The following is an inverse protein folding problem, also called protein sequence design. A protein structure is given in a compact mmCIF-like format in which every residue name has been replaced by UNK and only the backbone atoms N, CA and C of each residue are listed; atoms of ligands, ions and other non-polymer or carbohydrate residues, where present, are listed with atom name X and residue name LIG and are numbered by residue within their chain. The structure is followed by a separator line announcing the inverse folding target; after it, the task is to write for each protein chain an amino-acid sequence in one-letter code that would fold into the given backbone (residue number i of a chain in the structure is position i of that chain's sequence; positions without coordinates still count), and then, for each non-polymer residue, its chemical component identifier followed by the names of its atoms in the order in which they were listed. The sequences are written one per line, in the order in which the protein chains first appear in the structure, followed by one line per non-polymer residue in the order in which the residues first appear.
data_IF_706777639844
#
_entry.id   IF_706777639844
#
_cell.length_a   1.000
_cell.length_b   1.000
_cell.length_c   1.000
_cell.angle_alpha   90.00
_cell.angle_beta   90.00
_cell.angle_gamma   90.00
#
_symmetry.space_group_name_H-M   'P 1'
#
loop_
_entity.id
_entity.type
_entity.pdbx_description
1 polymer ?
#
# COMPACT_ATOMS: atom_id res chain seq x y z
N UNK A 1 -39.82 -48.80 4.40
CA UNK A 1 -39.88 -47.20 4.29
C UNK A 1 -37.94 -46.91 4.38
N UNK A 2 -37.30 -47.04 3.13
CA UNK A 2 -36.20 -46.32 3.18
C UNK A 2 -36.11 -44.78 3.24
N UNK A 3 -34.94 -44.86 3.94
CA UNK A 3 -33.97 -43.53 4.52
C UNK A 3 -33.70 -42.94 3.54
N UNK A 4 -34.36 -41.35 2.65
CA UNK A 4 -33.59 -40.62 1.79
C UNK A 4 -32.25 -40.20 1.81
N UNK A 5 -30.93 -40.54 1.45
CA UNK A 5 -29.41 -39.85 2.14
C UNK A 5 -29.80 -38.37 1.02
N UNK A 6 -29.77 -37.69 2.31
CA UNK A 6 -29.29 -36.28 1.60
C UNK A 6 -28.16 -35.99 1.79
N UNK A 7 -27.57 -35.73 0.47
CA UNK A 7 -26.27 -35.48 0.31
C UNK A 7 -25.91 -34.35 1.12
N UNK A 8 -25.14 -34.00 2.29
CA UNK A 8 -25.13 -32.69 2.29
C UNK A 8 -23.90 -32.20 1.82
N UNK A 9 -23.86 -31.34 1.47
CA UNK A 9 -22.87 -30.54 0.58
C UNK A 9 -22.21 -29.62 1.59
N UNK A 10 -20.63 -29.75 1.51
CA UNK A 10 -19.71 -28.94 2.34
C UNK A 10 -19.77 -27.63 2.27
N UNK A 11 -19.91 -26.63 3.32
CA UNK A 11 -19.88 -25.00 2.94
C UNK A 11 -19.05 -25.17 2.18
N UNK A 12 -18.77 -24.03 1.20
CA UNK A 12 -17.09 -23.74 0.00
C UNK A 12 -16.53 -22.73 0.99
N UNK A 13 -15.67 -23.21 1.39
CA UNK A 13 -14.22 -22.71 2.56
C UNK A 13 -14.34 -21.33 1.86
N UNK A 14 -14.19 -20.66 2.56
CA UNK A 14 -14.19 -18.98 2.59
C UNK A 14 -12.80 -18.25 0.94
N UNK A 15 -13.43 -18.07 0.15
CA UNK A 15 -12.16 -17.62 -1.17
C UNK A 15 -11.61 -16.50 -0.16
N UNK A 16 -9.87 -16.87 0.05
CA UNK A 16 -8.61 -16.17 0.19
C UNK A 16 -8.74 -14.80 -0.76
N UNK A 17 -9.01 -13.86 0.50
CA UNK A 17 -8.83 -12.67 -0.89
C UNK A 17 -7.55 -12.26 -0.51
N UNK A 18 -6.97 -13.11 -1.72
CA UNK A 18 -5.69 -12.27 -2.34
C UNK A 18 -5.41 -11.01 -2.59
N UNK A 19 -5.03 -9.70 -1.95
CA UNK A 19 -4.95 -8.92 -2.35
C UNK A 19 -3.55 -8.49 -3.50
N UNK A 20 -3.57 -7.79 -4.42
CA UNK A 20 -2.32 -7.81 -5.46
C UNK A 20 -1.15 -6.63 -4.64
N UNK A 21 0.11 -7.26 -4.86
CA UNK A 21 1.41 -6.61 -4.28
C UNK A 21 2.07 -5.81 -5.28
N UNK A 22 2.68 -5.17 -5.03
CA UNK A 22 2.96 -3.46 -6.00
C UNK A 22 4.18 -3.13 -5.70
N UNK A 23 5.09 -3.46 -6.07
CA UNK A 23 6.52 -2.93 -5.78
C UNK A 23 6.55 -1.49 -6.57
N UNK A 24 7.38 -0.76 -5.90
CA UNK A 24 7.08 0.88 -6.04
C UNK A 24 8.61 1.39 -5.38
N UNK A 25 9.08 2.73 -6.32
CA UNK A 25 9.98 3.44 -5.69
C UNK A 25 10.19 4.73 -5.60
N UNK A 26 9.00 5.31 -5.84
CA UNK A 26 8.42 6.68 -6.30
C UNK A 26 6.98 6.76 -5.46
N UNK A 27 6.59 8.05 -4.52
CA UNK A 27 5.48 8.37 -4.63
C UNK A 27 5.40 9.48 -4.53
N UNK A 28 3.95 10.53 -5.07
CA UNK A 28 3.83 11.20 -5.19
C UNK A 28 2.55 11.69 -4.37
N UNK A 29 2.61 12.61 -3.32
CA UNK A 29 1.32 13.05 -2.98
C UNK A 29 0.80 14.23 -3.18
N UNK A 30 -0.58 14.33 -3.40
CA UNK A 30 -1.45 15.12 -3.92
C UNK A 30 -2.45 15.20 -2.63
N UNK A 31 -3.10 17.01 -2.63
CA UNK A 31 -4.34 16.78 -1.67
C UNK A 31 -5.25 17.69 -2.15
N UNK A 32 -6.16 17.80 -1.84
CA UNK A 32 -7.36 19.09 -1.53
C UNK A 32 -8.20 18.81 -0.22
N UNK A 33 -8.93 19.65 0.16
CA UNK A 33 -9.96 19.79 1.13
C UNK A 33 -10.53 18.32 1.58
N UNK A 34 -11.16 17.57 0.42
CA UNK A 34 -11.53 16.43 0.54
C UNK A 34 -11.09 15.18 0.28
N UNK A 35 -9.67 15.37 -0.06
CA UNK A 35 -9.10 14.06 -0.36
C UNK A 35 -7.61 13.87 -0.59
N UNK A 36 -6.73 12.78 -0.05
CA UNK A 36 -5.39 12.78 -0.09
C UNK A 36 -5.21 11.66 -1.50
N UNK A 37 -4.37 12.07 -2.23
CA UNK A 37 -4.37 10.82 -3.19
C UNK A 37 -2.83 10.83 -3.17
N UNK A 38 -2.28 9.82 -3.02
CA UNK A 38 -0.95 9.04 -3.39
C UNK A 38 -0.96 8.28 -4.48
N UNK A 39 0.15 8.79 -5.51
CA UNK A 39 0.44 7.81 -6.84
C UNK A 39 1.76 6.95 -6.16
N UNK A 40 1.60 6.10 -6.39
CA UNK A 40 3.26 5.06 -6.56
C UNK A 40 3.53 4.44 -7.69
N UNK A 41 4.76 4.72 -8.32
CA UNK A 41 5.14 4.54 -9.03
C UNK A 41 6.14 4.02 -9.84
N UNK A 42 7.24 3.36 -10.87
CA UNK A 42 8.71 3.48 -10.82
C UNK A 42 9.01 4.29 -11.21
N UNK A 43 9.99 4.79 -10.64
CA UNK A 43 11.38 5.87 -11.55
C UNK A 43 12.09 4.96 -12.12
N UNK A 44 13.07 5.10 -13.21
CA UNK A 44 14.43 4.84 -13.72
C UNK A 44 14.33 5.75 -14.96
N UNK A 45 15.81 5.40 -15.08
CA UNK A 45 16.95 6.41 -15.16
C UNK A 45 16.62 6.25 -17.03
N UNK A 46 15.58 4.94 -17.25
CA UNK A 46 15.43 4.58 -18.81
C UNK A 46 14.19 4.78 -19.35
N UNK A 47 13.74 5.67 -18.35
CA UNK A 47 12.15 6.34 -18.83
C UNK A 47 12.25 8.14 -18.57
N UNK A 48 11.94 8.84 -19.55
CA UNK A 48 11.39 10.13 -18.86
C UNK A 48 10.39 10.08 -17.90
N UNK A 49 9.90 10.18 -16.63
CA UNK A 49 9.20 10.71 -15.55
C UNK A 49 9.21 9.27 -14.85
N UNK A 50 7.84 8.97 -14.18
CA UNK A 50 7.20 8.19 -13.39
C UNK A 50 6.19 6.99 -14.12
N UNK A 51 6.50 6.11 -13.73
CA UNK A 51 5.26 5.08 -14.60
C UNK A 51 4.39 4.71 -13.28
N UNK A 52 3.25 4.94 -13.45
CA UNK A 52 2.40 5.04 -11.88
C UNK A 52 1.96 3.80 -11.84
N UNK A 53 1.79 3.50 -11.03
CA UNK A 53 1.71 1.67 -10.81
C UNK A 53 0.20 1.50 -10.19
N UNK A 54 0.31 1.97 -8.98
CA UNK A 54 -1.55 2.16 -7.70
C UNK A 54 -1.20 3.51 -7.45
N UNK A 55 -2.53 3.90 -7.37
CA UNK A 55 -3.39 5.68 -6.83
C UNK A 55 -4.11 4.63 -5.58
N UNK A 56 -3.85 5.61 -4.18
CA UNK A 56 -4.59 5.19 -2.92
C UNK A 56 -5.15 6.64 -3.16
N UNK A 57 -6.54 6.72 -2.92
CA UNK A 57 -7.18 7.78 -2.26
C UNK A 57 -8.04 7.49 -1.04
N UNK A 58 -7.86 8.78 -0.24
CA UNK A 58 -8.80 8.68 1.11
C UNK A 58 -9.02 9.78 1.86
N UNK A 59 -10.13 9.97 2.40
CA UNK A 59 -10.25 11.45 3.19
C UNK A 59 -8.59 11.89 4.01
N UNK A 60 -8.87 13.10 4.41
CA UNK A 60 -7.69 14.13 5.08
C UNK A 60 -7.37 13.12 6.37
N UNK A 61 -8.83 12.64 6.97
CA UNK A 61 -8.66 12.41 8.51
C UNK A 61 -8.36 11.11 7.97
N UNK A 62 -8.25 10.13 7.34
CA UNK A 62 -7.44 8.27 6.71
C UNK A 62 -6.06 9.19 6.70
N UNK A 63 -5.91 9.53 6.40
CA UNK A 63 -4.52 10.33 5.79
C UNK A 63 -3.44 10.65 6.91
N UNK A 64 -4.09 11.63 7.55
CA UNK A 64 -3.52 11.77 8.79
C UNK A 64 -3.22 10.25 9.81
N UNK A 65 -4.16 9.60 9.79
CA UNK A 65 -3.85 8.52 10.65
C UNK A 65 -2.68 7.52 10.36
N UNK A 66 -3.04 7.16 8.67
CA UNK A 66 -1.87 6.56 8.00
C UNK A 66 -0.44 7.16 8.33
N UNK A 67 -0.53 8.11 7.78
CA UNK A 67 0.97 8.64 7.72
C UNK A 67 1.49 8.69 9.73
N UNK A 68 0.55 8.50 10.63
CA UNK A 68 1.29 7.96 12.17
C UNK A 68 1.68 6.63 12.14
N UNK A 69 0.57 6.24 11.81
CA UNK A 69 1.31 4.58 11.36
C UNK A 69 1.91 4.03 11.23
N UNK A 70 2.57 4.95 9.43
CA UNK A 70 3.68 4.57 8.48
C UNK A 70 5.18 4.97 9.48
N UNK A 71 5.04 6.10 10.04
CA UNK A 71 5.74 6.70 10.71
C UNK A 71 6.55 5.82 12.15
N UNK A 72 5.24 5.24 12.96
CA UNK A 72 5.79 4.75 14.11
C UNK A 72 5.96 3.47 13.75
N UNK A 73 5.88 2.88 12.32
CA UNK A 73 6.52 1.65 11.73
C UNK A 73 8.09 1.81 11.24
N UNK A 74 7.90 3.08 10.50
CA UNK A 74 9.50 3.31 10.18
C UNK A 74 10.44 3.46 11.96
N UNK A 75 10.12 4.08 12.66
CA UNK A 75 11.26 4.25 14.00
C UNK A 75 11.06 2.88 14.31
N UNK A 76 9.90 1.40 14.99
CA UNK A 76 9.89 0.57 14.99
C UNK A 76 11.26 -0.55 14.08
N UNK A 77 11.03 -0.14 12.89
CA UNK A 77 12.11 -0.80 11.71
C UNK A 77 13.47 -0.62 12.29
N UNK A 78 13.79 0.95 12.29
CA UNK A 78 14.85 1.41 12.83
C UNK A 78 15.69 0.94 14.18
N UNK A 79 14.82 0.55 15.36
CA UNK A 79 15.25 -0.10 16.30
C UNK A 79 15.72 -1.28 16.39
N UNK A 80 15.05 -2.13 15.16
CA UNK A 80 15.16 -3.31 15.62
C UNK A 80 16.37 -3.82 14.59
N UNK A 81 16.17 -3.15 13.25
CA UNK A 81 16.83 -3.73 11.83
C UNK A 81 17.86 -2.63 12.33
N UNK A 82 17.83 -1.62 11.60
CA UNK A 82 19.19 -0.31 11.89
C UNK A 82 18.28 0.85 11.28
N UNK A 83 19.01 1.80 11.64
CA UNK A 83 18.53 3.11 11.06
C UNK A 83 19.03 3.46 9.29
N UNK A 84 17.66 3.84 8.76
CA UNK A 84 17.60 4.08 7.45
C UNK A 84 18.71 5.32 7.07
N UNK A 85 19.48 4.76 5.94
CA UNK A 85 20.44 5.97 5.25
C UNK A 85 19.42 6.66 4.68
N UNK A 86 19.18 7.99 4.78
CA UNK A 86 18.61 8.66 3.79
C UNK A 86 20.02 9.66 2.92
N UNK A 87 19.62 9.05 1.60
CA UNK A 87 20.68 9.64 0.61
C UNK A 87 19.71 11.53 0.20
N UNK A 88 20.72 12.42 0.71
CA UNK A 88 20.66 13.49 0.27
C UNK A 88 19.91 13.53 -0.88
N UNK A 89 18.68 13.94 -1.31
CA UNK A 89 18.62 14.32 -2.79
C UNK A 89 19.42 15.91 -3.59
N UNK A 90 20.30 15.73 -3.37
CA UNK A 90 21.30 16.97 -4.76
C UNK A 90 19.25 18.13 -4.95
N UNK A 91 19.24 18.86 -4.85
CA UNK A 91 18.01 19.71 -5.07
C UNK A 91 19.53 20.33 -6.58
N UNK A 92 19.22 19.93 -7.95
CA UNK A 92 19.60 20.95 -8.73
C UNK A 92 19.38 21.98 -9.07
N UNK A 93 19.41 23.45 -8.38
CA UNK A 93 19.06 24.58 -8.57
C UNK A 93 19.00 24.93 -10.49
#
# INVERSE_FOLDING_TARGET
MTKEDQKQQAPASPQQIVVPEVYTNTAIVNFSPYEFELTFGLGSSNYQGIKPLVNVRMSPQFAKEFARIISENVKMYEQNIGAIVEVEQRKKN
#
